data_IF_137209148149
#
_entry.id   IF_137209148149
#
_cell.length_a   1.000
_cell.length_b   1.000
_cell.length_c   1.000
_cell.angle_alpha   90.00
_cell.angle_beta   90.00
_cell.angle_gamma   90.00
#
_symmetry.space_group_name_H-M   'P 1'
#
loop_
_entity.id
_entity.type
_entity.pdbx_description
1 polymer ?
#
# COMPACT_ATOMS: atom_id res chain seq x y z
N UNK A 1 -22.33 16.55 12.30
CA UNK A 1 -22.08 15.19 11.38
C UNK A 1 -20.83 15.38 10.70
N UNK A 2 -19.71 15.88 11.16
CA UNK A 2 -18.36 15.31 10.53
C UNK A 2 -17.75 13.77 10.67
N UNK A 3 -18.14 12.81 10.77
CA UNK A 3 -17.59 12.01 11.02
C UNK A 3 -17.29 10.49 9.33
N UNK A 4 -17.69 11.89 7.97
CA UNK A 4 -17.63 10.72 7.32
C UNK A 4 -16.25 11.21 6.32
N UNK A 5 -16.05 12.73 6.74
CA UNK A 5 -14.75 13.15 5.63
C UNK A 5 -13.02 13.06 6.08
N UNK A 6 -12.74 12.21 7.30
CA UNK A 6 -11.81 11.76 7.83
C UNK A 6 -12.21 10.66 6.98
N UNK A 7 -12.59 9.90 6.87
CA UNK A 7 -12.50 8.32 6.25
C UNK A 7 -11.67 8.68 4.74
N UNK A 8 -11.79 9.80 4.14
CA UNK A 8 -11.32 10.25 2.90
C UNK A 8 -10.15 10.29 2.46
N UNK A 9 -9.22 10.54 3.81
CA UNK A 9 -7.36 10.53 3.44
C UNK A 9 -6.73 9.30 3.26
N UNK A 10 -7.02 8.15 4.10
CA UNK A 10 -6.16 7.20 3.72
C UNK A 10 -6.96 6.27 3.07
N UNK A 11 -7.88 6.23 2.27
CA UNK A 11 -8.38 4.96 1.51
C UNK A 11 -8.51 5.18 0.06
N UNK A 12 -6.89 5.99 -0.64
CA UNK A 12 -6.56 6.96 -2.03
C UNK A 12 -6.01 5.99 -2.45
N UNK A 13 -5.38 4.70 -2.20
CA UNK A 13 -4.39 3.77 -2.89
C UNK A 13 -5.11 2.61 -3.13
N UNK A 14 -4.70 1.71 -3.84
CA UNK A 14 -5.19 0.65 -4.45
C UNK A 14 -4.36 -0.37 -3.59
N UNK A 15 -4.45 -1.91 -3.34
CA UNK A 15 -3.59 -3.25 -3.22
C UNK A 15 -2.06 -3.02 -4.64
N UNK A 16 -1.28 -2.72 -3.58
CA UNK A 16 0.21 -2.95 -4.54
C UNK A 16 0.90 -4.73 -4.13
N UNK A 17 1.45 -4.92 -5.27
CA UNK A 17 2.45 -5.80 -5.23
C UNK A 17 3.24 -6.29 -6.05
N UNK A 18 4.69 -6.11 -5.22
CA UNK A 18 6.23 -6.28 -5.59
C UNK A 18 6.41 -7.52 -5.53
N UNK A 19 7.76 -7.40 -6.58
CA UNK A 19 8.31 -9.05 -6.30
C UNK A 19 9.74 -8.32 -6.80
N UNK A 20 11.08 -9.35 -5.89
CA UNK A 20 12.23 -9.09 -6.24
C UNK A 20 12.97 -10.10 -6.01
N UNK A 21 13.78 -10.87 -7.70
CA UNK A 21 14.01 -12.14 -6.98
C UNK A 21 12.87 -13.54 -6.64
N UNK A 22 13.56 -14.37 -5.52
CA UNK A 22 12.20 -14.75 -5.58
C UNK A 22 11.27 -14.86 -4.21
N UNK A 23 11.49 -12.85 -3.61
CA UNK A 23 10.42 -12.85 -2.85
C UNK A 23 9.20 -11.84 -3.64
N UNK A 24 8.14 -12.01 -2.98
CA UNK A 24 7.06 -11.48 -3.32
C UNK A 24 6.51 -10.81 -1.41
N UNK A 25 5.89 -9.64 -1.90
CA UNK A 25 5.30 -8.96 -0.96
C UNK A 25 4.10 -8.02 -1.90
N UNK A 26 2.83 -8.50 -0.80
CA UNK A 26 1.37 -7.76 -0.90
C UNK A 26 1.13 -6.94 0.01
N UNK A 27 1.22 -5.52 -0.44
CA UNK A 27 0.61 -4.28 0.27
C UNK A 27 -0.96 -3.71 0.18
N UNK A 28 -1.33 -3.60 1.30
CA UNK A 28 -2.76 -3.06 1.14
C UNK A 28 -3.06 -2.15 1.92
N UNK A 29 -3.58 -1.37 2.17
CA UNK A 29 -4.34 -0.26 2.57
C UNK A 29 -4.61 -0.71 3.86
N UNK A 30 -4.52 0.07 4.94
CA UNK A 30 -5.46 -0.40 6.31
C UNK A 30 -6.21 0.97 6.53
N UNK A 31 -7.30 1.11 7.66
CA UNK A 31 -8.12 1.81 8.23
C UNK A 31 -7.11 2.43 9.45
N UNK A 32 -7.31 3.78 9.58
CA UNK A 32 -6.75 4.61 10.62
C UNK A 32 -6.81 4.04 11.84
N UNK A 33 -5.73 3.95 12.54
CA UNK A 33 -5.28 3.29 13.59
C UNK A 33 -5.24 1.83 13.93
N UNK A 34 -5.05 1.00 12.51
CA UNK A 34 -4.53 -0.56 12.61
C UNK A 34 -2.91 -0.69 12.59
N UNK A 35 -1.90 0.46 12.67
CA UNK A 35 -0.71 0.43 12.18
C UNK A 35 -0.38 -0.39 11.19
N UNK A 36 1.02 -0.70 11.49
CA UNK A 36 1.49 -1.45 10.51
C UNK A 36 1.67 -3.07 10.58
N UNK A 37 0.96 -3.85 10.17
CA UNK A 37 1.10 -5.06 10.27
C UNK A 37 1.67 -5.63 9.59
N UNK A 38 3.20 -5.84 9.27
CA UNK A 38 3.90 -6.57 8.57
C UNK A 38 4.95 -7.54 8.80
N UNK A 39 5.90 -8.39 8.33
CA UNK A 39 6.91 -9.22 8.41
C UNK A 39 8.05 -8.06 8.64
N UNK A 40 8.98 -8.53 9.52
CA UNK A 40 10.01 -7.75 10.15
C UNK A 40 10.70 -6.49 8.88
N UNK A 41 11.07 -7.20 7.91
CA UNK A 41 11.56 -6.68 6.87
C UNK A 41 11.45 -5.46 6.39
N UNK A 42 9.43 -6.09 5.81
CA UNK A 42 8.57 -5.07 5.27
C UNK A 42 8.36 -3.73 6.13
N UNK A 43 7.42 -4.33 7.71
CA UNK A 43 7.99 -3.25 8.58
C UNK A 43 8.62 -1.94 8.15
N UNK A 44 9.97 -2.55 8.82
CA UNK A 44 10.89 -2.12 9.19
C UNK A 44 10.78 -1.20 7.88
N UNK A 45 10.57 -0.84 6.53
CA UNK A 45 10.85 -0.19 5.63
C UNK A 45 9.75 0.47 5.25
N UNK A 46 8.34 -0.04 5.68
CA UNK A 46 7.27 0.95 5.92
C UNK A 46 7.09 1.99 7.23
N UNK A 47 7.76 1.99 7.93
CA UNK A 47 7.85 2.71 9.23
C UNK A 47 9.18 3.43 9.05
N UNK A 48 10.07 3.42 8.11
CA UNK A 48 10.82 4.47 8.04
C UNK A 48 10.84 5.12 6.84
N UNK A 49 8.90 4.70 6.21
CA UNK A 49 8.84 5.20 4.67
C UNK A 49 7.67 6.35 5.65
N UNK A 50 7.47 6.46 6.63
CA UNK A 50 6.40 7.10 7.42
C UNK A 50 4.93 6.34 7.04
N UNK A 51 4.90 5.36 7.12
CA UNK A 51 3.55 5.08 7.14
C UNK A 51 2.84 4.17 7.78
N UNK A 52 1.72 5.17 8.47
CA UNK A 52 1.51 4.48 9.42
C UNK A 52 0.20 3.31 9.44
N UNK A 53 -0.46 3.15 8.54
CA UNK A 53 -1.34 2.25 8.77
C UNK A 53 -1.37 1.56 7.50
N UNK A 54 -0.90 -0.06 7.65
CA UNK A 54 -0.87 -0.27 5.87
C UNK A 54 -0.85 -2.48 6.90
N UNK A 55 -1.54 -3.08 5.86
CA UNK A 55 -1.15 -4.32 5.95
C UNK A 55 -0.40 -5.15 4.58
N UNK A 56 1.26 -5.99 5.27
CA UNK A 56 1.91 -6.24 4.66
C UNK A 56 1.59 -7.77 4.77
N UNK A 57 1.95 -8.40 3.74
CA UNK A 57 2.20 -9.61 3.98
C UNK A 57 3.55 -10.00 2.25
N UNK A 58 4.55 -11.01 3.42
CA UNK A 58 5.73 -11.64 2.43
C UNK A 58 5.02 -12.88 1.93
N UNK A 59 5.65 -12.99 0.85
CA UNK A 59 4.76 -14.25 -0.03
C UNK A 59 6.07 -14.80 -0.61
N UNK A 60 6.59 -16.19 -0.64
CA UNK A 60 7.61 -16.96 -1.21
C UNK A 60 8.64 -17.00 -0.40
N UNK A 61 9.44 -16.03 -0.23
CA UNK A 61 10.95 -16.06 0.55
C UNK A 61 10.89 -14.99 1.77
N UNK A 62 12.12 -15.92 2.50
CA UNK A 62 12.30 -15.44 4.15
C UNK A 62 13.43 -14.88 3.87
N UNK A 63 14.15 -14.16 2.44
CA UNK A 63 14.93 -13.66 2.59
C UNK A 63 14.87 -11.62 3.08
N UNK A 64 15.38 -11.45 4.08
CA UNK A 64 15.05 -10.32 4.23
C UNK A 64 15.13 -8.95 3.23
N UNK A 65 16.68 -9.65 2.96
CA UNK A 65 17.19 -7.98 1.65
C UNK A 65 16.20 -8.10 0.94
N UNK A 66 15.64 -9.00 0.34
CA UNK A 66 14.69 -9.02 -1.07
C UNK A 66 13.44 -8.63 -0.47
N UNK A 67 13.06 -9.49 0.82
CA UNK A 67 11.64 -8.80 1.21
C UNK A 67 11.83 -7.30 0.86
N UNK A 68 12.92 -6.65 1.46
CA UNK A 68 13.02 -5.32 1.62
C UNK A 68 13.10 -4.41 0.56
N UNK A 69 13.69 -4.61 -0.41
CA UNK A 69 13.53 -4.19 -1.42
C UNK A 69 11.97 -4.87 -2.72
N UNK A 70 11.64 -5.91 -2.68
CA UNK A 70 10.43 -6.29 -3.20
C UNK A 70 9.24 -5.35 -2.82
N UNK A 71 9.52 -4.74 -1.12
CA UNK A 71 8.67 -3.92 -0.59
C UNK A 71 8.72 -2.29 -1.47
N UNK A 72 10.09 -1.85 -1.54
CA UNK A 72 10.30 -0.55 -2.36
C UNK A 72 9.88 -0.39 -3.74
N UNK A 73 9.41 -1.97 -4.52
CA UNK A 73 9.08 -2.35 -5.50
C UNK A 73 7.19 -2.12 -5.32
N UNK A 74 6.88 -2.57 -4.82
CA UNK A 74 5.10 -2.29 -4.38
C UNK A 74 5.03 -0.85 -3.82
N UNK A 75 5.47 0.08 -3.26
CA UNK A 75 5.59 1.38 -2.82
C UNK A 75 5.58 1.66 -4.21
N UNK A 76 6.29 2.36 -5.11
CA UNK A 76 6.65 2.42 -6.00
C UNK A 76 5.62 2.65 -7.19
N UNK A 77 4.63 1.17 -6.77
CA UNK A 77 3.76 0.79 -8.02
C UNK A 77 2.30 0.95 -7.49
N UNK A 78 2.41 1.79 -5.94
CA UNK A 78 0.84 2.01 -5.47
C UNK A 78 0.91 3.24 -5.94
N UNK A 79 -0.56 3.33 -6.86
CA UNK A 79 -1.17 4.14 -7.33
C UNK A 79 -2.40 5.09 -6.30
N UNK A 80 -2.61 6.31 -6.31
CA UNK A 80 -3.49 7.25 -6.12
C UNK A 80 -4.80 6.87 -7.24
N UNK A 81 -6.13 6.84 -6.37
CA UNK A 81 -7.27 6.92 -7.35
C UNK A 81 -7.32 8.14 -8.56
N UNK A 82 -7.11 9.02 -7.59
CA UNK A 82 -7.03 10.59 -8.41
C UNK A 82 -6.11 10.79 -9.61
N UNK A 83 -5.13 9.95 -9.55
CA UNK A 83 -4.23 9.73 -10.79
C UNK A 83 -4.56 8.47 -11.50
N UNK A 84 -5.09 7.72 -11.22
CA UNK A 84 -6.14 6.21 -12.29
C UNK A 84 -6.94 7.01 -12.76
N UNK A 85 -7.80 8.12 -12.09
CA UNK A 85 -9.16 9.05 -12.75
C UNK A 85 -8.57 9.75 -14.02
N UNK A 86 -7.52 10.44 -13.65
CA UNK A 86 -6.81 11.76 -14.47
C UNK A 86 -6.28 10.87 -15.81
N UNK A 87 -5.62 9.34 -15.36
CA UNK A 87 -5.00 8.58 -17.26
C UNK A 87 -5.88 8.13 -17.59
N UNK A 88 -6.95 7.25 -17.01
CA UNK A 88 -8.49 6.95 -17.71
C UNK A 88 -9.23 7.85 -18.02
N UNK A 89 -9.19 9.19 -18.01
CA UNK A 89 -10.32 10.41 -18.37
C UNK A 89 -11.70 9.95 -17.74
N UNK A 90 -11.43 9.31 -16.57
CA UNK A 90 -13.06 8.95 -16.32
C UNK A 90 -13.28 9.74 -15.02
N UNK A 91 -14.77 10.45 -14.64
CA UNK A 91 -14.92 11.31 -13.45
C UNK A 91 -14.64 10.44 -11.97
N UNK A 92 -14.52 10.57 -10.87
CA UNK A 92 -14.07 10.13 -9.58
C UNK A 92 -14.98 9.48 -9.06
N UNK A 93 -16.60 9.94 -9.64
CA UNK A 93 -17.30 9.31 -9.31
C UNK A 93 -17.90 7.90 -9.54
N UNK A 94 -17.51 7.40 -10.98
CA UNK A 94 -17.67 6.53 -11.44
C UNK A 94 -16.49 5.21 -11.47
N UNK A 95 -15.85 5.74 -10.73
CA UNK A 95 -14.23 4.78 -10.12
C UNK A 95 -14.79 4.31 -9.06
N UNK A 96 -16.00 4.96 -8.26
CA UNK A 96 -15.95 4.46 -6.68
C UNK A 96 -17.53 3.77 -6.75
N UNK A 97 -18.22 4.01 -8.28
CA UNK A 97 -19.41 2.84 -8.07
C UNK A 97 -19.01 1.38 -8.12
#
# INVERSE_FOLDING_TARGET
>A
MPSVLLIFFEKQYGRADGDYGAAKVMLRPASPGTGVIAGGAVRIVLEMAGVENALGKQIRSKNALNNARATVVAVQKMRQFSDVARERGIPMEELWK
#
